data_IF_333842133889
#
_entry.id   IF_333842133889
#
_cell.length_a   1.000
_cell.length_b   1.000
_cell.length_c   1.000
_cell.angle_alpha   90.00
_cell.angle_beta   90.00
_cell.angle_gamma   90.00
#
_symmetry.space_group_name_H-M   'P 1'
#
loop_
_entity.id
_entity.type
_entity.pdbx_description
1 polymer ?
#
# COMPACT_ATOMS: atom_id res chain seq x y z
N UNK A 1 11.86 1.82 6.47
CA UNK A 1 10.93 0.90 7.56
C UNK A 1 11.95 0.19 8.43
N UNK A 2 11.68 0.55 9.81
CA UNK A 2 11.99 -0.16 10.94
C UNK A 2 11.66 -1.56 11.56
N UNK A 3 12.00 -2.30 11.57
CA UNK A 3 11.32 -3.25 12.27
C UNK A 3 11.97 -4.69 11.28
N UNK A 4 12.04 -6.45 12.21
CA UNK A 4 12.32 -7.27 11.25
C UNK A 4 11.22 -7.61 10.51
N UNK A 5 10.85 -9.29 9.96
CA UNK A 5 10.18 -9.76 9.40
C UNK A 5 8.70 -10.32 9.79
N UNK A 6 9.28 -10.13 11.21
CA UNK A 6 8.19 -10.95 12.26
C UNK A 6 7.33 -9.59 12.85
N UNK A 7 8.07 -8.47 13.14
CA UNK A 7 7.37 -7.54 13.54
C UNK A 7 6.18 -6.41 12.65
N UNK A 8 7.27 -6.54 11.21
CA UNK A 8 5.72 -6.48 10.14
C UNK A 8 4.81 -7.19 9.91
N UNK A 9 4.78 -8.68 10.33
CA UNK A 9 4.03 -9.65 9.81
C UNK A 9 2.77 -9.86 11.05
N UNK A 10 3.13 -9.13 12.13
CA UNK A 10 2.42 -8.66 13.44
C UNK A 10 1.58 -7.68 12.88
N UNK A 11 2.18 -6.71 12.97
CA UNK A 11 1.28 -5.24 12.46
C UNK A 11 0.42 -5.68 10.83
N UNK A 12 1.00 -6.29 9.79
CA UNK A 12 -0.40 -6.64 8.93
C UNK A 12 -0.83 -7.27 9.40
N UNK A 13 -0.70 -8.30 10.14
CA UNK A 13 -1.84 -9.34 10.76
C UNK A 13 -2.40 -9.01 11.91
N UNK A 14 -2.59 -7.68 12.89
CA UNK A 14 -3.31 -7.22 13.49
C UNK A 14 -4.24 -6.13 12.50
N UNK A 15 -3.78 -5.62 11.60
CA UNK A 15 -4.78 -4.44 10.76
C UNK A 15 -5.89 -5.75 9.79
N UNK A 16 -5.69 -6.86 9.74
CA UNK A 16 -6.18 -7.65 8.80
C UNK A 16 -6.95 -7.88 9.76
N UNK A 17 -6.80 -8.31 11.19
CA UNK A 17 -7.87 -8.74 12.42
C UNK A 17 -8.93 -7.52 12.35
N UNK A 18 -8.81 -6.32 12.53
CA UNK A 18 -9.16 -5.11 12.27
C UNK A 18 -10.36 -4.98 11.16
N UNK A 19 -9.64 -5.43 10.71
CA UNK A 19 -10.64 -5.07 8.87
C UNK A 19 -11.94 -6.87 9.00
N UNK A 20 -12.08 -7.27 10.35
CA UNK A 20 -12.55 -8.50 10.30
C UNK A 20 -12.27 -9.68 9.44
N UNK A 21 -11.26 -9.52 8.98
CA UNK A 21 -10.52 -10.66 8.35
C UNK A 21 -10.11 -12.09 8.85
N UNK A 22 -10.42 -12.93 8.76
CA UNK A 22 -9.49 -14.50 9.31
C UNK A 22 -8.23 -14.55 8.71
N UNK A 23 -7.01 -14.19 9.76
CA UNK A 23 -5.82 -14.08 9.28
C UNK A 23 -4.86 -14.64 10.25
N UNK A 24 -3.67 -14.88 9.91
CA UNK A 24 -2.79 -16.08 10.49
C UNK A 24 -1.62 -15.66 9.78
N UNK A 25 -0.57 -15.23 10.90
CA UNK A 25 0.73 -15.24 10.69
C UNK A 25 1.26 -16.41 10.40
N UNK A 26 1.59 -16.95 9.37
CA UNK A 26 2.22 -18.13 8.67
C UNK A 26 4.29 -18.28 8.84
N UNK A 27 4.60 -18.95 10.14
CA UNK A 27 5.88 -19.21 9.71
C UNK A 27 6.51 -20.13 9.13
N UNK A 28 7.84 -19.93 8.22
CA UNK A 28 8.02 -20.65 7.08
C UNK A 28 9.40 -20.42 6.60
N UNK A 29 9.76 -21.14 5.47
CA UNK A 29 10.65 -20.78 4.82
C UNK A 29 10.67 -20.32 3.60
N UNK A 30 11.26 -19.25 2.58
CA UNK A 30 11.17 -18.58 1.09
C UNK A 30 12.20 -19.72 0.39
N UNK A 31 11.59 -19.42 -0.44
CA UNK A 31 12.88 -20.17 -1.60
C UNK A 31 13.73 -19.14 -2.03
N UNK A 32 14.22 -17.50 -1.30
CA UNK A 32 14.83 -16.74 -1.96
C UNK A 32 15.20 -15.79 -0.63
N UNK A 33 14.49 -15.83 0.35
CA UNK A 33 15.14 -15.24 1.32
C UNK A 33 15.30 -16.58 2.69
N UNK A 34 15.12 -17.39 2.70
CA UNK A 34 15.31 -18.30 3.85
C UNK A 34 14.33 -18.05 5.00
N UNK A 35 14.43 -18.61 6.04
CA UNK A 35 13.42 -18.52 7.02
C UNK A 35 12.92 -17.19 7.33
N UNK A 36 12.04 -17.20 7.03
CA UNK A 36 10.94 -15.84 7.13
C UNK A 36 9.42 -15.92 7.35
N UNK A 37 8.67 -14.71 7.77
CA UNK A 37 6.91 -14.72 8.09
C UNK A 37 6.38 -14.18 6.74
N UNK A 38 5.28 -15.05 6.84
CA UNK A 38 4.26 -14.36 5.64
C UNK A 38 2.31 -13.95 6.82
N UNK A 39 1.60 -13.10 6.24
CA UNK A 39 0.34 -13.01 6.33
C UNK A 39 -0.25 -13.87 5.49
N UNK A 40 -1.56 -14.63 6.10
CA UNK A 40 -2.28 -15.71 5.62
C UNK A 40 -3.99 -15.12 5.90
N UNK A 41 -4.41 -14.55 4.53
CA UNK A 41 -6.05 -14.41 4.91
C UNK A 41 -6.81 -15.83 4.25
N UNK A 42 -8.04 -15.77 4.64
CA UNK A 42 -8.70 -17.18 3.70
C UNK A 42 -10.25 -16.29 4.23
N UNK A 43 -10.93 -15.95 3.12
CA UNK A 43 -12.23 -15.42 3.01
C UNK A 43 -13.05 -16.86 3.04
N UNK A 44 -14.89 -16.96 3.21
CA UNK A 44 -15.58 -17.81 3.36
C UNK A 44 -15.88 -18.18 2.07
N UNK A 45 -15.49 -19.71 1.88
CA UNK A 45 -15.61 -20.63 0.64
C UNK A 45 -14.18 -20.11 -0.79
N UNK A 46 -12.94 -19.55 -0.02
CA UNK A 46 -11.73 -20.16 -0.62
C UNK A 46 -11.13 -20.80 -0.29
N UNK A 47 -10.74 -21.88 -1.20
CA UNK A 47 -9.73 -23.23 -0.83
C UNK A 47 -8.86 -22.83 -0.37
N UNK A 48 -7.71 -21.94 -1.09
CA UNK A 48 -6.97 -21.95 -0.17
C UNK A 48 -6.53 -20.58 0.10
N UNK A 49 -5.76 -20.03 1.09
CA UNK A 49 -5.80 -18.89 1.98
C UNK A 49 -4.66 -18.08 0.86
N UNK A 50 -5.27 -16.46 0.58
CA UNK A 50 -4.32 -15.77 0.14
C UNK A 50 -2.97 -15.67 1.35
N UNK A 51 -1.81 -15.78 0.41
CA UNK A 51 -0.74 -15.21 1.40
C UNK A 51 0.04 -13.65 0.81
N UNK A 52 0.10 -12.88 1.85
CA UNK A 52 0.58 -11.57 1.74
C UNK A 52 2.18 -11.72 1.72
N UNK A 53 3.03 -10.81 0.99
CA UNK A 53 4.07 -10.53 1.78
C UNK A 53 4.90 -9.80 2.16
N UNK A 54 5.39 -9.79 3.21
CA UNK A 54 5.43 -8.76 4.81
C UNK A 54 6.52 -7.55 4.11
N UNK A 55 6.95 -7.89 3.45
CA UNK A 55 7.77 -6.97 2.95
C UNK A 55 7.46 -5.62 1.95
N UNK A 56 6.27 -5.83 1.54
CA UNK A 56 4.98 -4.69 0.10
C UNK A 56 3.92 -4.87 1.01
N UNK A 57 3.44 -5.84 1.21
CA UNK A 57 1.63 -6.02 1.22
C UNK A 57 1.16 -6.25 0.11
N UNK A 58 1.81 -6.40 -1.06
CA UNK A 58 1.39 -6.26 -2.39
C UNK A 58 0.55 -7.51 -2.92
N UNK A 59 2.10 -8.59 -2.51
CA UNK A 59 1.96 -9.63 -3.40
C UNK A 59 0.79 -11.23 -2.40
N UNK A 60 -0.41 -10.50 -3.18
CA UNK A 60 -1.43 -11.45 -2.72
C UNK A 60 -1.30 -12.63 -3.69
N UNK A 61 -0.58 -13.66 -2.99
CA UNK A 61 -0.35 -15.00 -4.06
C UNK A 61 -1.52 -15.70 -3.67
N UNK A 62 -2.12 -16.69 -4.20
CA UNK A 62 -2.99 -17.59 -3.83
C UNK A 62 -1.98 -18.78 -3.86
N UNK A 63 -2.03 -19.94 -3.04
CA UNK A 63 -0.96 -20.76 -2.85
C UNK A 63 -0.94 -21.83 -3.74
N UNK A 64 -1.87 -21.81 -5.07
CA UNK A 64 -2.02 -22.89 -5.54
C UNK A 64 -1.16 -22.31 -7.05
N UNK A 65 -0.49 -20.68 -6.82
CA UNK A 65 -0.21 -20.33 -8.12
C UNK A 65 1.33 -20.11 -7.33
N UNK A 66 2.37 -20.14 -8.23
CA UNK A 66 3.89 -20.01 -8.41
C UNK A 66 4.37 -18.98 -6.74
N UNK A 67 4.29 -19.98 -5.86
CA UNK A 67 4.71 -19.21 -4.54
C UNK A 67 6.03 -19.01 -4.12
N UNK A 68 6.42 -18.23 -3.55
CA UNK A 68 8.18 -17.92 -2.99
C UNK A 68 8.06 -19.07 -2.03
N UNK A 69 6.95 -19.26 -1.12
CA UNK A 69 7.02 -20.13 0.12
C UNK A 69 7.48 -21.38 -0.42
N UNK A 70 8.38 -21.99 0.03
CA UNK A 70 8.92 -23.54 0.12
C UNK A 70 7.85 -24.41 1.37
N UNK A 71 7.79 -23.57 2.31
CA UNK A 71 7.61 -24.53 3.65
C UNK A 71 6.93 -23.81 4.47
N UNK A 72 5.86 -23.99 5.00
CA UNK A 72 5.11 -23.56 6.61
C UNK A 72 4.83 -24.67 7.72
N UNK A 73 5.41 -23.82 8.86
CA UNK A 73 5.99 -24.54 9.97
C UNK A 73 4.64 -24.15 11.25
N UNK A 74 4.72 -23.34 10.94
CA UNK A 74 3.62 -22.58 12.34
C UNK A 74 2.82 -21.88 11.59
N UNK A 75 1.23 -21.49 12.10
CA UNK A 75 0.01 -20.52 11.91
C UNK A 75 -0.18 -20.14 13.51
N UNK A 76 -0.14 -18.91 13.26
CA UNK A 76 -0.49 -18.12 14.82
C UNK A 76 -1.13 -16.99 14.56
N UNK A 77 -2.20 -16.79 15.42
CA UNK A 77 -3.52 -15.66 15.46
C UNK A 77 -3.43 -14.89 16.70
N UNK A 78 -4.98 -14.22 17.17
CA UNK A 78 -4.77 -14.04 18.25
C UNK A 78 -5.50 -14.71 19.61
N UNK A 79 -5.81 -15.96 18.61
CA UNK A 79 -5.91 -17.07 19.70
C UNK A 79 -5.34 -17.81 20.27
N UNK A 80 -4.58 -18.72 18.99
CA UNK A 80 -3.66 -19.20 19.35
C UNK A 80 -2.65 -19.86 18.56
N UNK A 81 -1.60 -20.85 18.94
CA UNK A 81 -0.22 -21.22 17.81
C UNK A 81 -0.31 -22.22 17.21
N UNK A 82 -0.50 -22.79 16.57
CA UNK A 82 -0.63 -24.40 15.41
C UNK A 82 1.04 -24.52 14.82
N UNK A 83 1.50 -25.72 15.52
CA UNK A 83 2.49 -26.25 14.54
C UNK A 83 1.71 -27.31 13.41
N UNK A 84 2.79 -27.51 12.25
CA UNK A 84 2.39 -28.10 11.30
C UNK A 84 2.74 -29.45 11.36
N UNK A 85 1.95 -30.82 11.33
CA UNK A 85 2.05 -31.98 11.88
C UNK A 85 2.31 -33.07 10.74
N UNK A 86 1.44 -32.41 9.64
CA UNK A 86 1.33 -33.11 8.29
C UNK A 86 2.34 -33.82 7.78
N UNK A 87 2.56 -34.48 6.83
CA UNK A 87 3.94 -35.20 6.41
C UNK A 87 4.09 -33.98 5.51
N UNK A 88 3.59 -33.31 4.98
CA UNK A 88 3.59 -31.90 3.83
C UNK A 88 3.60 -30.92 4.38
N UNK A 89 5.10 -29.73 4.42
CA UNK A 89 5.34 -28.81 4.73
C UNK A 89 5.05 -27.26 3.43
N UNK A 90 4.51 -28.12 2.16
CA UNK A 90 4.89 -27.37 0.91
C UNK A 90 3.07 -26.91 0.77
N UNK A 91 2.85 -25.34 0.77
CA UNK A 91 1.44 -24.86 0.81
C UNK A 91 0.38 -25.75 0.06
N UNK A 92 0.91 -25.44 -1.29
CA UNK A 92 -0.37 -26.23 -1.65
C UNK A 92 -0.46 -27.80 -1.66
N UNK A 93 -0.16 -28.53 -0.66
CA UNK A 93 -0.08 -29.49 -0.29
C UNK A 93 -0.64 -29.96 0.97
N UNK A 94 -0.93 -28.71 1.45
CA UNK A 94 -1.34 -28.90 2.73
C UNK A 94 -3.18 -28.75 3.11
N UNK A 95 -2.95 -29.15 4.31
CA UNK A 95 -4.39 -28.60 5.01
C UNK A 95 -4.44 -27.06 5.72
N UNK A 96 -5.01 -26.26 5.75
CA UNK A 96 -5.11 -25.13 6.39
C UNK A 96 -6.16 -25.26 7.27
N UNK A 97 -6.99 -26.21 7.86
CA UNK A 97 -8.18 -25.97 8.51
C UNK A 97 -7.27 -26.40 10.32
N UNK A 98 -7.41 -25.26 10.65
CA UNK A 98 -6.40 -25.22 12.18
C UNK A 98 -7.11 -26.35 12.97
N UNK A 99 -8.50 -26.21 12.77
CA UNK A 99 -9.39 -27.41 13.65
C UNK A 99 -9.37 -28.88 13.28
N UNK A 100 -8.36 -29.01 12.72
CA UNK A 100 -8.12 -30.24 12.64
C UNK A 100 -6.88 -30.96 13.33
N UNK A 101 -7.24 -31.76 13.88
CA UNK A 101 -5.78 -31.55 15.45
C UNK A 101 -5.02 -32.71 14.64
N UNK A 102 -5.42 -33.27 13.65
CA UNK A 102 -4.35 -34.47 13.22
C UNK A 102 -3.45 -33.59 11.68
N UNK A 103 -3.78 -32.60 12.26
CA UNK A 103 -2.98 -31.93 10.63
C UNK A 103 -2.19 -30.69 11.54
N UNK A 104 -2.93 -30.33 12.37
CA UNK A 104 -2.48 -29.19 13.57
C UNK A 104 -2.38 -29.53 14.80
N UNK A 105 -1.23 -28.88 15.54
CA UNK A 105 -1.08 -28.89 17.46
C UNK A 105 -1.16 -27.60 17.70
N UNK A 106 -1.95 -27.49 18.00
CA UNK A 106 -2.24 -26.01 18.79
C UNK A 106 -1.45 -26.07 20.18
N UNK A 107 -0.73 -25.02 20.79
CA UNK A 107 0.02 -24.62 21.45
C UNK A 107 -0.90 -24.50 23.25
N UNK A 108 -2.06 -23.70 22.96
CA UNK A 108 -2.97 -23.76 24.08
C UNK A 108 -3.86 -25.15 23.89
N UNK A 109 -3.98 -25.55 24.91
CA UNK A 109 -5.47 -26.78 24.62
C UNK A 109 -6.07 -26.64 25.97
N UNK A 110 -6.51 -28.01 26.01
CA UNK A 110 -8.10 -27.93 27.55
C UNK A 110 -6.48 -28.07 28.40
N UNK A 111 -5.64 -29.15 28.85
CA UNK A 111 -4.84 -29.12 29.01
C UNK A 111 -3.67 -27.75 30.03
N UNK A 112 -3.60 -27.62 28.79
CA UNK A 112 -2.73 -26.05 29.05
C UNK A 112 -4.06 -24.54 28.28
N UNK A 113 -4.64 -24.15 28.79
CA UNK A 113 -5.47 -23.16 28.85
C UNK A 113 -4.60 -22.02 28.73
N UNK A 114 -5.08 -20.95 27.95
CA UNK A 114 -4.19 -19.21 28.10
C UNK A 114 -4.49 -18.92 29.22
N UNK A 115 -5.37 -18.99 29.72
CA UNK A 115 -5.93 -17.65 30.60
C UNK A 115 -5.47 -18.17 31.90
N UNK A 116 -4.89 -19.46 31.98
CA UNK A 116 -3.81 -19.80 33.30
C UNK A 116 -2.48 -19.14 33.51
N UNK A 117 -1.72 -18.34 32.33
CA UNK A 117 -0.97 -18.10 32.25
C UNK A 117 -0.07 -17.37 32.79
N UNK A 118 0.52 -17.03 34.06
CA UNK A 118 0.77 -15.70 35.21
C UNK A 118 1.80 -15.22 33.91
N UNK A 119 1.58 -14.54 32.77
CA UNK A 119 2.45 -13.56 31.96
C UNK A 119 1.58 -12.74 31.39
N UNK A 120 1.74 -11.55 32.27
CA UNK A 120 1.26 -10.45 31.59
C UNK A 120 1.98 -9.43 30.05
N UNK A 121 1.77 -9.23 29.21
CA UNK A 121 1.74 -8.50 28.08
C UNK A 121 1.81 -7.23 28.75
N UNK A 122 2.75 -6.71 28.24
CA UNK A 122 2.88 -4.89 28.25
C UNK A 122 2.39 -4.28 27.00
N UNK A 123 1.27 -5.16 25.95
CA UNK A 123 0.67 -4.92 24.88
C UNK A 123 -0.81 -4.84 25.25
N UNK A 124 -1.03 -3.99 24.68
CA UNK A 124 -2.82 -3.67 24.71
C UNK A 124 -2.74 -4.64 23.73
N UNK A 125 -4.61 -5.56 24.49
CA UNK A 125 -5.17 -6.50 24.37
C UNK A 125 -6.15 -6.57 23.27
N UNK A 126 -6.20 -5.05 22.69
CA UNK A 126 -6.99 -4.58 21.15
C UNK A 126 -6.23 -3.25 20.80
N UNK A 127 -5.74 -3.34 19.89
CA UNK A 127 -5.19 -2.45 18.91
C UNK A 127 -6.47 -1.58 17.70
N UNK A 128 -6.29 0.01 18.51
CA UNK A 128 -7.31 0.68 17.99
C UNK A 128 -7.20 1.21 17.03
N UNK A 129 -7.47 1.35 15.35
CA UNK A 129 -6.65 1.92 14.37
C UNK A 129 -8.04 3.16 14.06
N UNK A 130 -7.59 4.25 14.32
CA UNK A 130 -8.21 5.37 14.18
C UNK A 130 -8.80 6.27 13.00
N UNK A 131 -9.47 5.94 12.21
CA UNK A 131 -9.81 6.89 10.96
C UNK A 131 -9.15 8.47 11.02
N UNK A 132 -8.36 8.42 9.95
CA UNK A 132 -7.82 9.87 9.78
C UNK A 132 -8.79 10.81 9.16
N UNK A 133 -8.98 11.82 10.03
CA UNK A 133 -10.12 12.88 9.82
C UNK A 133 -9.99 13.36 8.18
N UNK A 134 -11.10 13.06 7.34
CA UNK A 134 -10.98 13.85 5.93
C UNK A 134 -11.17 15.23 5.73
N UNK A 135 -11.15 16.24 6.60
CA UNK A 135 -11.30 17.07 6.95
C UNK A 135 -9.79 18.38 6.76
N UNK A 136 -8.97 17.40 8.13
CA UNK A 136 -7.42 17.69 8.32
C UNK A 136 -6.65 17.29 6.81
N UNK A 137 -6.72 15.58 6.27
CA UNK A 137 -6.43 15.07 4.58
C UNK A 137 -6.77 16.94 4.22
N UNK A 138 -8.30 16.87 3.62
CA UNK A 138 -8.50 18.27 2.57
C UNK A 138 -7.87 19.21 2.68
N UNK A 139 -7.54 19.62 3.91
CA UNK A 139 -6.24 21.04 4.22
C UNK A 139 -5.22 20.60 4.13
N UNK A 140 -4.45 19.65 4.58
CA UNK A 140 -3.35 18.87 3.66
C UNK A 140 -3.29 19.15 2.55
N UNK A 141 -3.79 18.75 1.84
CA UNK A 141 -3.77 18.75 0.39
C UNK A 141 -3.99 19.79 -0.19
N UNK A 142 -4.75 20.79 0.20
CA UNK A 142 -4.97 22.53 -0.19
C UNK A 142 -3.26 22.91 0.41
N UNK A 143 -2.80 22.74 0.60
CA UNK A 143 -1.45 22.80 1.78
C UNK A 143 -0.43 22.71 0.86
N UNK A 144 -0.53 21.64 0.10
CA UNK A 144 0.25 20.99 -0.60
C UNK A 144 0.56 21.42 -1.98
N UNK A 145 -0.51 21.47 -2.75
CA UNK A 145 -0.89 22.53 -3.39
C UNK A 145 -0.57 23.88 -3.31
N UNK A 146 -0.66 24.81 -2.96
CA UNK A 146 0.00 26.11 -2.86
C UNK A 146 1.30 26.20 -2.67
N UNK A 147 1.94 25.12 -1.79
CA UNK A 147 3.22 25.37 -1.77
C UNK A 147 3.77 24.80 -2.71
N UNK A 148 3.61 23.69 -3.48
CA UNK A 148 3.79 23.59 -5.12
C UNK A 148 3.63 24.53 -5.45
N UNK A 149 2.93 25.19 -6.37
CA UNK A 149 2.40 26.40 -7.24
C UNK A 149 3.37 27.41 -6.61
N UNK A 150 3.80 27.47 -5.63
CA UNK A 150 4.63 29.02 -5.05
C UNK A 150 6.11 28.29 -5.63
N UNK A 151 6.67 26.71 -5.17
CA UNK A 151 7.91 26.48 -5.98
C UNK A 151 8.26 26.95 -6.73
N UNK A 152 6.95 25.87 -7.32
CA UNK A 152 7.30 26.32 -8.90
C UNK A 152 7.08 27.22 -10.00
N UNK A 153 6.85 28.57 -8.98
CA UNK A 153 7.23 30.22 -9.58
C UNK A 153 8.44 30.54 -8.75
N UNK A 154 9.02 29.69 -8.05
CA UNK A 154 10.38 30.38 -7.51
C UNK A 154 11.56 29.45 -8.29
N UNK A 155 10.91 28.30 -8.76
CA UNK A 155 12.36 27.24 -9.50
C UNK A 155 12.36 27.74 -10.73
N UNK A 156 11.58 28.94 -11.41
CA UNK A 156 11.62 29.00 -12.50
C UNK A 156 11.43 30.39 -12.79
N UNK A 157 12.66 31.18 -11.86
CA UNK A 157 12.76 32.81 -11.60
C UNK A 157 12.75 33.95 -13.26
N UNK A 158 13.40 33.41 -14.55
CA UNK A 158 13.08 34.01 -15.15
C UNK A 158 11.70 33.77 -16.34
N UNK A 159 11.03 32.55 -15.96
CA UNK A 159 9.92 32.58 -17.56
C UNK A 159 8.32 32.11 -16.09
N UNK A 160 7.70 32.65 -17.14
CA UNK A 160 6.00 33.16 -16.82
C UNK A 160 4.99 31.56 -16.71
N UNK A 161 4.88 31.25 -15.49
CA UNK A 161 4.45 29.84 -15.39
C UNK A 161 2.90 30.25 -15.23
N UNK A 162 2.80 29.19 -16.58
CA UNK A 162 1.43 29.35 -17.12
C UNK A 162 0.54 27.68 -16.64
N UNK A 163 -0.90 28.49 -16.09
CA UNK A 163 -1.61 26.95 -15.59
C UNK A 163 -2.19 26.29 -16.09
N UNK A 164 -2.82 25.37 -16.86
CA UNK A 164 -3.98 24.86 -17.44
C UNK A 164 -5.16 24.65 -16.82
N UNK A 165 -6.00 24.94 -16.18
CA UNK A 165 -6.87 24.78 -15.66
C UNK A 165 -8.10 23.79 -15.98
N UNK A 166 -8.17 23.29 -16.82
CA UNK A 166 -9.08 22.07 -17.72
C UNK A 166 -8.46 20.91 -17.61
N UNK A 167 -6.68 21.22 -17.69
CA UNK A 167 -6.32 19.90 -17.59
C UNK A 167 -5.50 19.46 -16.21
N UNK A 168 -5.69 20.33 -14.98
CA UNK A 168 -5.77 20.58 -13.68
C UNK A 168 -6.84 19.58 -13.50
N UNK A 169 -7.85 20.18 -13.66
CA UNK A 169 -9.04 19.50 -13.02
C UNK A 169 -9.15 18.09 -13.75
N UNK A 170 -8.91 17.49 -14.82
CA UNK A 170 -8.61 16.59 -15.31
C UNK A 170 -7.68 15.65 -14.43
N UNK A 171 -7.02 16.20 -14.25
CA UNK A 171 -5.55 15.42 -13.48
C UNK A 171 -6.18 15.40 -11.95
N UNK A 172 -6.69 15.94 -11.55
CA UNK A 172 -7.54 15.62 -9.99
C UNK A 172 -8.36 14.64 -9.91
N UNK A 173 -8.90 14.50 -10.68
CA UNK A 173 -9.80 13.52 -10.97
C UNK A 173 -9.15 11.69 -11.23
N UNK A 174 -7.83 12.11 -12.63
CA UNK A 174 -7.23 10.97 -12.35
C UNK A 174 -6.33 10.65 -11.41
N UNK A 175 -5.97 11.33 -10.06
CA UNK A 175 -5.05 10.96 -9.31
C UNK A 175 -6.02 10.62 -8.07
N UNK A 176 -7.39 10.81 -8.15
CA UNK A 176 -7.99 10.53 -6.84
C UNK A 176 -8.42 8.89 -6.92
N UNK A 177 -8.00 8.53 -8.31
CA UNK A 177 -8.55 6.79 -8.73
C UNK A 177 -6.99 5.76 -8.69
N UNK A 178 -6.05 6.65 -8.58
CA UNK A 178 -4.89 6.28 -8.62
C UNK A 178 -4.35 5.11 -7.34
N UNK A 179 -4.73 5.44 -6.21
CA UNK A 179 -4.33 4.69 -5.07
C UNK A 179 -4.83 2.89 -5.33
N UNK A 180 -6.17 3.50 -5.39
CA UNK A 180 -7.44 1.98 -6.10
C UNK A 180 -6.41 1.08 -7.10
N UNK A 181 -6.46 2.24 -7.94
CA UNK A 181 -5.81 0.76 -9.50
C UNK A 181 -4.44 0.45 -9.30
N UNK A 182 -3.70 1.15 -8.15
CA UNK A 182 -2.19 0.47 -8.00
C UNK A 182 -2.14 -0.19 -6.44
N UNK A 183 -3.41 -0.17 -5.95
CA UNK A 183 -3.71 -1.22 -4.86
C UNK A 183 -4.34 -2.60 -5.90
N UNK A 184 -5.12 -2.47 -6.73
CA UNK A 184 -5.32 -3.60 -7.64
C UNK A 184 -4.26 -4.42 -9.07
N UNK A 185 -3.31 -3.39 -8.53
CA UNK A 185 -2.52 -4.09 -9.79
C UNK A 185 -2.63 -3.70 -11.51
N UNK A 186 -3.43 -2.85 -11.26
CA UNK A 186 -4.26 -2.80 -12.72
C UNK A 186 -3.25 -1.29 -13.64
N UNK A 187 -2.67 -2.50 -14.57
CA UNK A 187 -1.82 -0.82 -15.42
C UNK A 187 -3.23 -0.39 -16.28
N UNK A 188 -2.98 1.48 -15.48
CA UNK A 188 -4.07 2.12 -15.93
C UNK A 188 -4.35 2.38 -17.42
N UNK A 189 -5.37 1.51 -17.73
CA UNK A 189 -5.49 1.56 -19.33
C UNK A 189 -6.71 2.64 -19.02
N UNK A 190 -7.00 3.40 -18.46
CA UNK A 190 -7.94 4.79 -18.36
C UNK A 190 -7.35 5.56 -18.11
N UNK A 191 -6.07 6.05 -18.18
CA UNK A 191 -5.41 7.59 -18.43
C UNK A 191 -5.75 8.04 -19.72
N UNK A 192 -5.21 7.18 -20.55
CA UNK A 192 -5.76 7.37 -21.94
C UNK A 192 -6.73 7.88 -22.46
N UNK A 193 -7.55 7.15 -22.05
CA UNK A 193 -9.04 7.50 -22.74
C UNK A 193 -9.19 9.08 -21.53
N UNK A 194 -9.16 8.92 -20.67
CA UNK A 194 -9.46 10.34 -19.57
C UNK A 194 -8.26 11.54 -20.14
N UNK A 195 -7.64 11.21 -20.87
CA UNK A 195 -6.59 12.59 -21.80
C UNK A 195 -6.96 12.72 -23.04
N UNK A 196 -7.54 11.89 -23.41
CA UNK A 196 -7.82 11.72 -25.40
C UNK A 196 -8.70 13.22 -25.71
N UNK A 197 -9.00 13.74 -25.06
CA UNK A 197 -10.10 15.33 -25.39
C UNK A 197 -8.67 16.33 -25.37
N UNK A 198 -7.62 16.22 -24.57
CA UNK A 198 -6.69 17.18 -24.70
C UNK A 198 -5.88 16.95 -25.67
N UNK A 199 -5.33 15.45 -26.00
CA UNK A 199 -4.69 15.02 -27.12
C UNK A 199 -5.14 15.70 -28.88
N UNK A 200 -6.08 16.26 -28.82
CA UNK A 200 -6.63 16.87 -30.18
C UNK A 200 -5.91 17.72 -30.81
N UNK A 201 -5.25 18.58 -29.53
CA UNK A 201 -5.55 19.94 -29.40
C UNK A 201 -3.70 20.75 -28.94
N UNK A 202 -3.04 19.60 -27.90
CA UNK A 202 -1.86 19.64 -27.56
C UNK A 202 -1.11 18.52 -27.17
N UNK A 203 0.00 18.31 -27.10
CA UNK A 203 0.90 17.35 -27.03
C UNK A 203 0.78 17.54 -25.18
N UNK A 204 0.72 16.01 -24.49
CA UNK A 204 0.70 16.39 -22.71
C UNK A 204 1.47 15.18 -22.45
N UNK A 205 2.68 15.87 -21.69
CA UNK A 205 3.59 15.27 -21.34
C UNK A 205 3.90 15.19 -19.65
N UNK A 206 3.44 13.92 -19.29
CA UNK A 206 3.11 14.12 -17.77
C UNK A 206 3.63 12.55 -16.71
N UNK A 207 3.92 12.34 -15.38
CA UNK A 207 4.36 11.33 -15.03
C UNK A 207 3.30 11.92 -13.08
N UNK A 208 3.24 10.73 -12.69
CA UNK A 208 3.01 10.32 -11.83
C UNK A 208 3.83 9.85 -10.05
N UNK A 209 3.89 10.50 -9.13
CA UNK A 209 5.09 10.12 -8.28
C UNK A 209 4.05 10.01 -6.71
N UNK A 210 3.98 8.30 -6.75
CA UNK A 210 3.47 7.97 -5.44
C UNK A 210 4.85 7.85 -4.41
N UNK A 211 4.28 8.30 -3.10
CA UNK A 211 5.06 8.12 -1.89
C UNK A 211 4.32 8.33 -0.15
N UNK A 212 4.90 7.78 0.45
CA UNK A 212 4.38 8.20 1.73
C UNK A 212 4.79 9.45 2.39
N UNK A 213 3.87 10.32 2.91
CA UNK A 213 3.59 11.24 3.41
C UNK A 213 5.00 11.19 4.90
N UNK A 214 5.49 12.14 5.04
CA UNK A 214 6.78 12.47 5.98
C UNK A 214 6.90 13.75 6.01
N UNK A 215 7.13 14.37 5.23
CA UNK A 215 7.35 16.05 5.85
C UNK A 215 6.93 16.76 4.28
N UNK A 216 6.47 17.77 4.01
CA UNK A 216 6.40 18.85 3.13
C UNK A 216 7.76 19.34 2.46
N UNK A 217 8.29 18.98 3.33
CA UNK A 217 9.90 19.20 2.31
C UNK A 217 10.67 18.50 1.63
N UNK A 218 9.88 16.80 1.91
CA UNK A 218 10.45 15.32 1.09
C UNK A 218 9.55 15.91 0.13
N UNK A 219 8.02 16.15 0.02
CA UNK A 219 7.72 16.44 -1.10
C UNK A 219 8.14 17.37 -2.49
N UNK A 220 8.65 18.39 -1.49
CA UNK A 220 9.19 19.83 -2.73
C UNK A 220 10.06 19.33 -3.21
N UNK A 221 11.22 18.37 -2.66
CA UNK A 221 12.31 17.89 -2.85
C UNK A 221 12.27 16.57 -3.89
N UNK A 222 11.61 16.04 -3.54
CA UNK A 222 10.93 15.22 -4.65
C UNK A 222 10.71 15.43 -6.37
N UNK A 223 9.69 16.63 -5.93
CA UNK A 223 9.33 16.90 -6.73
C UNK A 223 10.04 17.69 -8.17
N UNK A 224 11.30 18.45 -7.21
CA UNK A 224 12.75 19.17 -7.60
C UNK A 224 13.30 18.28 -8.46
N UNK A 225 13.05 16.91 -7.88
CA UNK A 225 14.12 16.39 -8.68
C UNK A 225 14.04 15.90 -9.87
N UNK A 226 12.26 15.93 -10.21
CA UNK A 226 11.70 15.22 -11.81
C UNK A 226 12.56 16.28 -12.93
N UNK A 227 13.19 17.80 -12.18
CA UNK A 227 13.15 18.55 -12.96
C UNK A 227 12.27 18.80 -14.24
N UNK A 228 10.60 18.60 -14.17
CA UNK A 228 9.88 18.94 -15.18
C UNK A 228 9.81 20.51 -15.52
N UNK A 229 10.31 21.31 -14.38
CA UNK A 229 10.16 22.88 -14.37
C UNK A 229 10.91 23.06 -15.42
N UNK A 230 11.98 22.20 -15.75
CA UNK A 230 13.45 23.14 -16.70
C UNK A 230 13.21 23.10 -17.78
N UNK A 231 12.03 22.57 -18.02
CA UNK A 231 11.26 22.75 -20.07
C UNK A 231 10.83 24.19 -20.00
N UNK A 232 11.96 24.63 -20.91
CA UNK A 232 12.26 26.24 -20.92
C UNK A 232 12.11 26.93 -22.07
N UNK A 233 10.80 26.75 -22.81
CA UNK A 233 9.54 27.08 -23.96
C UNK A 233 8.49 27.83 -23.23
N UNK A 234 8.38 29.21 -23.58
CA UNK A 234 7.77 30.20 -23.12
C UNK A 234 6.15 30.05 -23.41
N UNK A 235 5.92 29.03 -24.42
CA UNK A 235 4.45 28.01 -25.03
C UNK A 235 4.63 26.94 -24.31
N UNK A 236 4.73 26.64 -23.21
CA UNK A 236 4.59 25.56 -22.37
C UNK A 236 3.64 25.78 -21.23
N UNK A 237 2.20 25.54 -20.85
CA UNK A 237 1.28 25.25 -19.50
C UNK A 237 1.58 24.14 -18.85
N UNK A 238 1.41 24.65 -17.57
CA UNK A 238 1.73 23.26 -16.66
C UNK A 238 0.45 23.12 -15.78
N UNK A 239 0.23 21.38 -15.69
CA UNK A 239 -1.02 21.38 -14.79
C UNK A 239 -0.45 20.28 -13.69
N UNK A 240 -0.64 20.82 -12.63
CA UNK A 240 -0.57 19.97 -11.06
C UNK A 240 -1.58 19.42 -10.59
N UNK A 241 -1.66 18.67 -9.89
CA UNK A 241 -2.61 18.03 -9.10
C UNK A 241 -2.36 16.90 -8.22
N UNK A 242 -2.93 17.20 -7.05
CA UNK A 242 -2.43 16.12 -5.54
C UNK A 242 -3.38 15.78 -5.00
N UNK A 243 -3.36 14.82 -4.70
CA UNK A 243 -4.24 14.09 -3.79
C UNK A 243 -3.65 12.85 -3.07
N UNK A 244 -4.30 13.05 -1.50
CA UNK A 244 -3.95 11.93 -0.51
C UNK A 244 -5.24 11.04 -0.32
N UNK A 245 -4.35 9.38 -0.44
CA UNK A 245 -4.97 8.50 0.15
C UNK A 245 -5.00 8.14 1.45
N UNK A 246 -6.05 8.20 2.63
CA UNK A 246 -5.80 8.40 4.19
C UNK A 246 -5.83 7.24 4.78
N UNK A 247 -4.91 6.52 4.96
CA UNK A 247 -4.96 5.49 5.91
C UNK A 247 -4.98 4.79 7.29
N UNK A 248 -5.75 4.71 7.89
CA UNK A 248 -5.57 4.97 9.51
C UNK A 248 -4.34 4.83 10.33
N UNK A 249 -4.63 5.88 11.37
CA UNK A 249 -3.97 6.00 12.34
C UNK A 249 -2.76 7.62 11.66
N UNK A 250 -3.70 8.37 10.74
CA UNK A 250 -2.70 8.84 10.44
C UNK A 250 -1.38 8.82 8.55
N UNK A 251 -1.70 7.83 8.51
CA UNK A 251 -0.62 7.43 7.51
C UNK A 251 -1.54 7.71 6.46
N UNK A 252 -0.60 8.46 5.54
CA UNK A 252 -0.57 9.10 4.27
C UNK A 252 -0.08 8.48 2.86
N UNK A 253 -1.22 8.18 1.91
CA UNK A 253 -0.20 8.00 0.55
C UNK A 253 -0.32 9.13 -0.43
N UNK A 254 0.74 9.54 -0.43
CA UNK A 254 0.76 11.25 -1.33
C UNK A 254 0.55 11.00 -2.97
N UNK A 255 0.20 11.66 -3.87
CA UNK A 255 -0.25 11.28 -4.99
C UNK A 255 -0.23 12.43 -5.58
N UNK A 256 1.33 12.44 -6.76
CA UNK A 256 1.01 13.89 -7.47
C UNK A 256 0.67 13.62 -8.83
N UNK A 257 0.49 14.54 -9.84
CA UNK A 257 0.50 14.33 -11.22
C UNK A 257 0.66 15.68 -11.80
N UNK A 258 1.82 15.82 -12.62
CA UNK A 258 2.63 16.74 -12.96
C UNK A 258 2.61 16.66 -14.81
N UNK A 259 2.03 17.40 -14.83
CA UNK A 259 2.13 17.47 -16.79
C UNK A 259 2.78 18.90 -17.32
N UNK A 260 3.16 18.93 -18.31
CA UNK A 260 3.22 19.97 -19.12
C UNK A 260 2.24 19.80 -20.57
N UNK A 261 1.75 20.70 -21.21
CA UNK A 261 1.35 20.98 -22.31
C UNK A 261 1.74 21.70 -23.49
N UNK A 262 1.81 21.04 -24.52
CA UNK A 262 2.47 21.80 -26.11
C UNK A 262 1.90 22.03 -26.60
N UNK A 263 1.44 23.34 -27.56
CA UNK A 263 0.83 23.42 -28.85
C UNK A 263 1.34 22.17 -29.73
N UNK A 264 0.26 21.71 -30.42
CA UNK A 264 0.30 20.43 -31.47
C UNK A 264 0.51 21.81 -32.71
N UNK A 265 1.95 21.23 -33.61
CA UNK A 265 2.06 22.38 -34.58
C UNK A 265 1.53 21.93 -35.86
#
# INVERSE_FOLDING_TARGET
>A
MSGDDEEHAVLLNNYFLTLNRNSWIAIGVSIYSGPCCFVLTKNDGQRYPTCWSVADGRDALTIDTWNPIRSIYLLANRENVWANIQEQDIPSRMNFDVNKTKDWRPFFSHSFPRDNIPWTSVQPNDLHYEETRAEDVAALIRQIDDILHEKFRDWREANVTRWHSTCQNRLREIVKDKEMEFIKGSIGTDIESKLVEFQGTHNITGFSLQMPYTTIQAIVDSVHSTNIFKHATNDIQFALAVDIHPYPNNILAVWIYIAHLTKKS
#
